data_IF_643812037696
#
_entry.id   IF_643812037696
#
_cell.length_a   1.000
_cell.length_b   1.000
_cell.length_c   1.000
_cell.angle_alpha   90.00
_cell.angle_beta   90.00
_cell.angle_gamma   90.00
#
_symmetry.space_group_name_H-M   'P 1'
#
loop_
_entity.id
_entity.type
_entity.pdbx_description
1 polymer ?
#
# COMPACT_ATOMS: atom_id res chain seq x y z
N UNK A 1 -37.25 53.54 21.28
CA UNK A 1 -35.81 52.74 21.75
C UNK A 1 -35.63 51.70 20.61
N UNK A 2 -34.92 51.62 19.95
CA UNK A 2 -34.97 50.08 18.94
C UNK A 2 -33.48 50.24 18.17
N UNK A 3 -32.31 51.13 18.68
CA UNK A 3 -31.36 51.19 17.47
C UNK A 3 -29.91 50.44 17.87
N UNK A 4 -29.91 50.04 19.31
CA UNK A 4 -28.63 49.31 19.82
C UNK A 4 -28.47 48.16 19.52
N UNK A 5 -29.58 47.30 19.19
CA UNK A 5 -29.68 46.01 18.54
C UNK A 5 -29.48 45.01 17.36
N UNK A 6 -28.91 46.46 16.17
CA UNK A 6 -29.02 46.22 14.89
C UNK A 6 -27.39 46.14 14.99
N UNK A 7 -26.30 47.02 15.97
CA UNK A 7 -25.07 47.21 15.69
C UNK A 7 -24.25 46.02 16.40
N UNK A 8 -25.03 45.39 17.38
CA UNK A 8 -24.57 44.36 18.16
C UNK A 8 -24.60 42.99 17.49
N UNK A 9 -25.59 42.82 16.50
CA UNK A 9 -25.53 41.61 14.99
C UNK A 9 -24.15 41.73 14.37
N UNK A 10 -24.45 42.87 14.27
CA UNK A 10 -22.69 42.58 13.06
C UNK A 10 -21.41 42.71 13.37
N UNK A 11 -21.53 42.85 14.72
CA UNK A 11 -20.09 42.55 15.39
C UNK A 11 -19.93 41.01 15.70
N UNK A 12 -20.77 40.39 16.45
CA UNK A 12 -20.67 38.65 16.57
C UNK A 12 -20.58 37.93 14.96
N UNK A 13 -21.10 38.60 14.07
CA UNK A 13 -21.18 37.85 12.80
C UNK A 13 -19.39 37.67 12.28
N UNK A 14 -19.16 39.04 12.53
CA UNK A 14 -17.47 39.91 11.80
C UNK A 14 -16.51 38.91 13.02
N UNK A 15 -17.07 38.80 14.39
CA UNK A 15 -15.84 38.08 15.06
C UNK A 15 -15.97 36.44 15.12
N UNK A 16 -17.41 35.92 14.65
CA UNK A 16 -17.24 34.78 14.53
C UNK A 16 -16.54 34.10 12.95
N UNK A 17 -16.24 35.12 11.82
CA UNK A 17 -15.90 35.10 10.44
C UNK A 17 -14.87 34.78 11.28
N UNK A 18 -13.75 36.04 11.71
CA UNK A 18 -12.63 35.89 12.71
C UNK A 18 -12.17 34.64 13.11
N UNK A 19 -12.99 34.39 14.02
CA UNK A 19 -12.51 33.14 14.84
C UNK A 19 -12.41 31.83 14.11
N UNK A 20 -13.72 31.60 13.29
CA UNK A 20 -13.19 30.65 11.65
C UNK A 20 -12.41 31.04 10.95
N UNK A 21 -11.39 31.98 10.46
CA UNK A 21 -10.74 32.10 9.90
C UNK A 21 -8.97 31.46 10.42
N UNK A 22 -9.19 32.04 11.70
CA UNK A 22 -8.64 31.75 13.01
C UNK A 22 -8.43 30.37 13.11
N UNK A 23 -9.13 29.51 13.23
CA UNK A 23 -9.37 28.23 13.76
C UNK A 23 -9.29 27.32 12.18
N UNK A 24 -9.40 27.68 11.33
CA UNK A 24 -8.91 26.91 9.75
C UNK A 24 -7.45 27.13 9.41
N UNK A 25 -6.63 27.90 10.68
CA UNK A 25 -5.11 28.15 10.42
C UNK A 25 -4.56 26.99 11.31
N UNK A 26 -5.31 26.21 12.43
CA UNK A 26 -4.49 25.32 13.22
C UNK A 26 -4.67 24.41 12.94
N UNK A 27 -6.03 23.71 11.99
CA UNK A 27 -6.13 22.23 11.92
C UNK A 27 -5.58 21.62 10.66
N UNK A 28 -4.80 22.50 10.01
CA UNK A 28 -4.25 22.28 8.67
C UNK A 28 -2.89 21.63 8.79
N UNK A 29 -2.34 21.17 9.90
CA UNK A 29 -0.84 20.32 10.43
C UNK A 29 -1.23 19.19 10.94
N UNK A 30 -2.65 18.36 10.70
CA UNK A 30 -2.88 17.25 11.77
C UNK A 30 -2.71 15.93 10.68
N UNK A 31 -2.85 16.51 9.27
CA UNK A 31 -2.30 15.29 8.22
C UNK A 31 -1.01 15.34 7.79
N UNK A 32 -0.35 15.45 7.88
CA UNK A 32 1.37 14.71 7.37
C UNK A 32 1.38 13.60 7.91
N UNK A 33 0.98 12.56 7.03
CA UNK A 33 1.25 11.59 6.59
C UNK A 33 1.85 10.74 7.99
N UNK A 34 0.31 9.88 8.45
CA UNK A 34 0.71 8.22 9.05
C UNK A 34 0.40 7.60 7.84
N UNK A 35 2.07 7.56 7.40
CA UNK A 35 2.63 6.50 6.48
C UNK A 35 3.52 6.73 6.99
N UNK A 36 4.62 6.04 8.26
CA UNK A 36 5.31 5.37 8.74
C UNK A 36 4.86 4.09 8.45
N UNK A 37 5.25 3.81 7.15
CA UNK A 37 5.36 2.54 6.29
C UNK A 37 6.46 1.71 7.36
N UNK A 38 5.48 0.66 8.10
CA UNK A 38 6.17 -0.14 8.90
C UNK A 38 7.23 -0.93 7.35
N UNK A 39 8.14 -0.61 8.04
CA UNK A 39 9.50 -1.44 6.89
C UNK A 39 9.09 -2.64 6.42
N UNK A 40 8.13 -2.18 4.90
CA UNK A 40 7.44 -3.52 3.76
C UNK A 40 8.82 -4.15 3.52
N UNK A 41 8.90 -5.31 4.07
CA UNK A 41 10.16 -6.53 3.61
C UNK A 41 9.73 -6.77 2.22
N UNK A 42 10.45 -6.53 1.21
CA UNK A 42 10.32 -7.04 0.14
C UNK A 42 9.27 -8.47 0.08
N UNK A 43 8.46 -8.33 0.12
CA UNK A 43 7.36 -9.53 -0.08
C UNK A 43 7.11 -9.90 -1.54
N UNK A 44 7.86 -10.85 -2.18
CA UNK A 44 7.82 -11.53 -3.57
C UNK A 44 6.76 -12.93 -3.03
N UNK A 45 5.70 -12.90 -4.19
CA UNK A 45 5.02 -14.00 -4.63
C UNK A 45 5.27 -15.14 -5.24
N UNK A 46 5.66 -16.47 -5.17
CA UNK A 46 6.08 -17.05 -6.01
C UNK A 46 4.82 -18.06 -6.53
N UNK A 47 4.66 -18.13 -7.54
CA UNK A 47 3.31 -18.65 -7.61
C UNK A 47 2.75 -19.84 -9.46
N UNK A 48 1.92 -20.00 -9.56
CA UNK A 48 1.73 -21.11 -11.04
C UNK A 48 0.64 -19.62 -11.58
N UNK A 49 0.86 -19.39 -12.68
CA UNK A 49 0.11 -18.74 -13.88
C UNK A 49 0.63 -19.88 -15.58
N UNK A 50 -0.78 -19.95 -15.43
CA UNK A 50 -0.75 -20.64 -16.95
C UNK A 50 0.11 -21.58 -17.41
N UNK A 51 0.34 -22.53 -16.25
CA UNK A 51 1.22 -23.44 -16.19
C UNK A 51 2.56 -23.40 -15.85
N UNK A 52 2.94 -22.29 -15.98
CA UNK A 52 3.93 -21.26 -15.72
C UNK A 52 4.41 -20.74 -14.69
N UNK A 53 5.90 -21.00 -13.66
CA UNK A 53 6.16 -20.67 -12.91
C UNK A 53 6.06 -18.61 -13.36
N UNK A 54 5.58 -18.38 -12.00
CA UNK A 54 5.15 -16.59 -11.66
C UNK A 54 5.77 -16.16 -10.52
N UNK A 55 6.08 -14.92 -10.56
CA UNK A 55 6.49 -13.90 -9.42
C UNK A 55 6.26 -12.34 -9.56
N UNK A 56 5.22 -12.74 -8.28
CA UNK A 56 5.06 -11.31 -8.37
C UNK A 56 5.70 -10.56 -7.35
N UNK A 57 6.30 -9.31 -7.71
CA UNK A 57 7.01 -8.38 -6.91
C UNK A 57 6.40 -7.75 -6.05
N UNK A 58 6.93 -6.99 -5.04
CA UNK A 58 6.06 -6.19 -4.21
C UNK A 58 5.79 -4.85 -4.62
N UNK A 59 4.34 -4.79 -4.57
CA UNK A 59 3.37 -3.86 -5.33
C UNK A 59 3.10 -3.50 -7.03
N UNK A 60 3.60 -4.86 -7.29
CA UNK A 60 3.61 -5.24 -8.64
C UNK A 60 2.21 -5.85 -9.24
N UNK A 61 1.39 -5.45 -10.27
CA UNK A 61 0.03 -6.44 -10.51
C UNK A 61 0.43 -7.59 -11.18
N UNK A 62 1.39 -7.23 -12.41
CA UNK A 62 1.68 -8.62 -13.50
C UNK A 62 2.48 -9.34 -12.67
N UNK A 63 2.69 -10.76 -13.25
CA UNK A 63 3.81 -11.23 -12.05
C UNK A 63 4.84 -11.59 -13.58
N UNK A 64 5.99 -11.64 -13.15
CA UNK A 64 7.09 -12.25 -14.10
C UNK A 64 7.20 -13.74 -14.27
N UNK A 65 6.79 -14.11 -15.47
CA UNK A 65 7.12 -15.29 -16.20
C UNK A 65 8.69 -16.02 -16.26
N UNK A 66 8.37 -16.89 -16.03
CA UNK A 66 9.75 -17.86 -16.26
C UNK A 66 9.62 -19.03 -16.98
N UNK A 67 10.27 -19.30 -17.64
CA UNK A 67 9.99 -20.50 -18.57
C UNK A 67 10.65 -21.57 -18.10
N UNK A 68 9.71 -21.83 -17.31
CA UNK A 68 9.71 -23.30 -16.26
C UNK A 68 8.46 -23.77 -16.08
N UNK A 69 8.36 -24.73 -16.65
CA UNK A 69 6.70 -25.27 -16.49
C UNK A 69 6.36 -26.09 -15.22
N UNK A 70 5.40 -25.85 -14.29
CA UNK A 70 5.07 -26.38 -13.11
C UNK A 70 5.30 -27.70 -13.29
N UNK A 71 4.42 -28.19 -14.14
CA UNK A 71 4.32 -30.03 -14.48
C UNK A 71 5.45 -30.78 -14.39
N UNK A 72 6.57 -30.09 -14.70
CA UNK A 72 8.05 -30.79 -14.77
C UNK A 72 8.47 -30.63 -13.46
N UNK A 73 8.18 -30.09 -12.58
CA UNK A 73 8.51 -30.05 -11.10
C UNK A 73 8.29 -31.43 -10.19
N UNK A 74 8.46 -31.65 -8.82
CA UNK A 74 8.69 -33.00 -8.36
C UNK A 74 7.42 -32.57 -8.04
N UNK A 75 6.37 -33.37 -7.21
CA UNK A 75 4.40 -32.87 -7.01
C UNK A 75 4.59 -32.46 -5.90
N UNK A 76 5.43 -32.79 -4.97
CA UNK A 76 5.62 -31.55 -3.51
C UNK A 76 5.67 -29.89 -3.87
N UNK A 77 6.38 -30.08 -4.99
CA UNK A 77 6.58 -28.65 -4.86
C UNK A 77 5.27 -27.79 -6.16
N UNK A 78 5.51 -28.75 -6.55
CA UNK A 78 3.72 -27.78 -7.65
C UNK A 78 2.65 -28.07 -6.69
N UNK A 79 2.60 -28.82 -5.65
CA UNK A 79 1.63 -27.63 -5.01
C UNK A 79 1.58 -27.14 -4.07
N UNK A 80 3.01 -26.79 -3.69
CA UNK A 80 3.61 -25.34 -2.78
C UNK A 80 3.59 -23.84 -3.41
N UNK A 81 3.72 -24.28 -5.08
CA UNK A 81 3.69 -23.30 -6.07
C UNK A 81 1.83 -23.11 -6.31
N UNK A 82 1.15 -24.24 -6.21
CA UNK A 82 -0.09 -23.82 -6.51
C UNK A 82 -0.17 -23.30 -5.15
N UNK A 83 -0.16 -23.24 -4.26
CA UNK A 83 -0.92 -22.87 -2.72
C UNK A 83 -0.18 -21.13 -2.55
N UNK A 84 0.87 -20.48 -3.78
CA UNK A 84 1.75 -19.43 -3.49
C UNK A 84 2.88 -19.63 -2.29
N UNK A 85 4.11 -19.74 -2.61
CA UNK A 85 5.02 -19.27 -1.98
C UNK A 85 5.42 -17.91 -1.71
N UNK A 86 5.76 -17.44 0.13
CA UNK A 86 5.90 -15.99 0.12
C UNK A 86 7.18 -16.09 0.64
N UNK A 87 8.17 -15.05 -0.38
CA UNK A 87 9.41 -14.74 -0.06
C UNK A 87 9.77 -13.49 0.66
N UNK A 88 10.68 -13.23 1.24
CA UNK A 88 10.68 -12.18 1.95
C UNK A 88 12.06 -11.42 2.35
N UNK A 89 12.77 -11.87 1.09
CA UNK A 89 14.02 -10.99 0.53
C UNK A 89 14.36 -12.11 -0.80
N UNK A 90 15.48 -10.61 -1.45
CA UNK A 90 15.69 -11.09 -2.90
C UNK A 90 16.76 -11.81 -3.12
N UNK A 91 17.56 -12.15 -1.83
CA UNK A 91 18.33 -13.51 -2.27
C UNK A 91 17.70 -14.48 -1.96
N UNK A 92 16.77 -14.96 -0.88
CA UNK A 92 16.06 -16.47 -1.18
C UNK A 92 15.22 -16.40 -2.47
N UNK A 93 14.46 -15.27 -3.17
CA UNK A 93 14.04 -15.31 -3.81
C UNK A 93 15.47 -16.27 -5.50
N UNK A 94 16.24 -15.24 -5.26
CA UNK A 94 17.17 -15.59 -6.70
C UNK A 94 17.72 -17.11 -6.47
N UNK A 95 17.96 -17.30 -5.13
CA UNK A 95 18.53 -19.23 -4.69
C UNK A 95 17.47 -19.96 -5.33
N UNK A 96 15.94 -19.61 -4.66
CA UNK A 96 14.44 -20.42 -5.65
C UNK A 96 14.59 -20.58 -7.06
N UNK A 97 14.96 -19.73 -7.65
CA UNK A 97 14.95 -19.50 -9.25
C UNK A 97 16.15 -20.46 -9.51
N UNK A 98 17.46 -20.29 -9.03
CA UNK A 98 18.02 -20.68 -9.76
C UNK A 98 17.98 -22.06 -9.67
N UNK A 99 17.49 -22.72 -8.37
CA UNK A 99 17.10 -24.22 -8.17
C UNK A 99 15.95 -24.45 -9.18
N UNK A 100 15.27 -23.71 -9.86
CA UNK A 100 14.19 -24.18 -10.64
C UNK A 100 14.67 -24.07 -11.89
N UNK A 101 15.86 -23.26 -12.35
CA UNK A 101 16.06 -23.18 -13.85
C UNK A 101 17.55 -23.76 -14.00
N UNK A 102 17.73 -24.31 -13.39
CA UNK A 102 19.17 -25.19 -13.31
C UNK A 102 19.02 -26.77 -13.73
#
# INVERSE_FOLDING_TARGET
MRKKTMVLTGVTAAAFLLFCLLFSMTVGWLQAKGDMQAGAYPHYTITQVEGQLAVYSPGEKEPQLYDVYIDTLPQTEQQRLREGVEVYTQRELKSLLEDYTS
#
